data_IF_046310651322
#
_entry.id   IF_046310651322
#
_cell.length_a   1.000
_cell.length_b   1.000
_cell.length_c   1.000
_cell.angle_alpha   90.00
_cell.angle_beta   90.00
_cell.angle_gamma   90.00
#
_symmetry.space_group_name_H-M   'P 1'
#
loop_
_entity.id
_entity.type
_entity.pdbx_description
1 polymer ?
#
# COMPACT_ATOMS: atom_id res chain seq x y z
N UNK A 1 -18.51 11.95 19.49
CA UNK A 1 -16.91 11.97 20.43
C UNK A 1 -16.11 12.71 19.12
N UNK A 2 -15.28 13.61 19.01
CA UNK A 2 -14.26 13.78 18.40
C UNK A 2 -13.65 12.76 17.79
N UNK A 3 -13.53 12.49 16.73
CA UNK A 3 -12.84 11.77 15.99
C UNK A 3 -11.28 11.42 15.84
N UNK A 4 -10.17 10.82 16.33
CA UNK A 4 -8.40 11.08 16.27
C UNK A 4 -8.32 10.97 14.57
N UNK A 5 -7.30 11.91 14.97
CA UNK A 5 -7.25 12.28 13.25
C UNK A 5 -5.94 11.24 12.71
N UNK A 6 -6.37 10.89 11.22
CA UNK A 6 -5.22 10.20 10.58
C UNK A 6 -4.09 10.65 10.19
N UNK A 7 -3.48 10.49 10.76
CA UNK A 7 -1.80 10.93 10.33
C UNK A 7 -1.42 10.05 9.06
N UNK A 8 -0.91 10.95 8.62
CA UNK A 8 -0.44 10.47 6.55
C UNK A 8 0.54 11.73 6.52
N UNK A 9 1.71 10.84 5.87
CA UNK A 9 2.64 11.71 5.45
C UNK A 9 3.44 10.65 4.32
N UNK A 10 4.36 11.29 3.13
CA UNK A 10 4.60 10.19 2.36
C UNK A 10 5.78 9.52 3.14
N UNK A 11 5.93 8.33 2.63
CA UNK A 11 6.72 7.24 3.15
C UNK A 11 6.07 6.71 4.11
N UNK A 12 5.33 6.83 4.82
CA UNK A 12 4.75 6.60 6.41
C UNK A 12 4.38 5.12 6.09
N UNK A 13 4.79 4.16 7.33
CA UNK A 13 4.52 3.03 7.17
C UNK A 13 2.95 2.77 8.55
N UNK A 14 2.04 1.77 8.00
CA UNK A 14 1.03 1.01 8.43
C UNK A 14 0.77 -0.04 8.66
N UNK A 15 0.16 -0.64 10.01
CA UNK A 15 -0.59 -1.71 9.98
C UNK A 15 -1.98 -1.12 9.95
N UNK A 16 -2.38 -1.65 9.17
CA UNK A 16 -4.09 -1.71 8.64
C UNK A 16 -5.34 -2.59 9.21
N UNK A 17 -6.31 -2.96 9.50
CA UNK A 17 -7.05 -3.80 9.82
C UNK A 17 -8.18 -3.35 9.43
N UNK A 18 -9.53 -3.97 8.88
CA UNK A 18 -11.07 -3.51 8.41
C UNK A 18 -11.24 -4.89 9.13
N UNK A 19 -12.63 -5.18 9.76
CA UNK A 19 -13.51 -6.04 10.35
C UNK A 19 -14.88 -6.13 9.31
N UNK A 20 -15.30 -7.27 9.12
CA UNK A 20 -16.61 -7.40 9.15
C UNK A 20 -17.86 -7.04 10.20
N UNK A 21 -19.19 -6.52 9.13
CA UNK A 21 -19.94 -5.81 10.32
C UNK A 21 -20.22 -6.99 11.04
N UNK A 22 -20.73 -6.51 12.78
CA UNK A 22 -21.24 -7.32 13.17
C UNK A 22 -20.43 -8.49 13.66
N UNK A 23 -19.00 -8.53 13.51
CA UNK A 23 -17.93 -9.91 13.04
C UNK A 23 -18.27 -10.66 12.51
N UNK A 24 -19.39 -10.61 11.52
CA UNK A 24 -19.64 -11.79 10.08
C UNK A 24 -18.53 -11.53 9.11
N UNK A 25 -18.96 -12.86 8.48
CA UNK A 25 -17.18 -12.86 7.34
C UNK A 25 -17.87 -11.66 6.61
N UNK A 26 -16.66 -11.68 5.85
CA UNK A 26 -15.95 -10.58 4.61
C UNK A 26 -15.32 -11.93 3.75
N UNK A 27 -15.30 -13.26 3.80
CA UNK A 27 -14.82 -13.95 2.99
C UNK A 27 -15.51 -15.47 2.95
N UNK A 28 -16.73 -15.58 2.65
CA UNK A 28 -17.54 -16.65 2.67
C UNK A 28 -16.41 -18.17 1.95
N UNK A 29 -15.97 -17.90 0.56
CA UNK A 29 -15.18 -18.72 0.02
C UNK A 29 -13.95 -18.39 -0.68
N UNK A 30 -13.89 -18.84 -1.70
CA UNK A 30 -12.27 -18.67 -1.77
C UNK A 30 -12.01 -17.93 -3.14
N UNK A 31 -13.68 -17.61 -3.74
CA UNK A 31 -14.22 -16.52 -5.08
C UNK A 31 -13.56 -15.32 -3.86
N UNK A 32 -13.98 -15.06 -2.59
CA UNK A 32 -14.32 -13.89 -2.02
C UNK A 32 -12.63 -13.24 -1.85
N UNK A 33 -11.80 -14.20 -1.23
CA UNK A 33 -10.41 -14.05 -1.04
C UNK A 33 -9.54 -14.13 -2.62
N UNK A 34 -10.03 -14.08 -3.74
CA UNK A 34 -9.66 -14.36 -4.91
C UNK A 34 -9.70 -12.84 -5.34
N UNK A 35 -11.12 -12.37 -5.33
CA UNK A 35 -11.49 -10.90 -5.78
C UNK A 35 -10.96 -9.78 -4.77
N UNK A 36 -10.59 -10.34 -3.78
CA UNK A 36 -10.23 -9.32 -2.35
C UNK A 36 -9.08 -8.75 -2.94
N UNK A 37 -8.02 -10.20 -3.39
CA UNK A 37 -6.32 -9.85 -4.00
C UNK A 37 -6.55 -8.73 -4.71
N UNK A 38 -7.33 -9.36 -5.97
CA UNK A 38 -7.10 -8.70 -6.97
C UNK A 38 -7.23 -7.29 -7.27
N UNK A 39 -8.18 -7.00 -6.38
CA UNK A 39 -8.48 -5.66 -6.66
C UNK A 39 -7.43 -4.68 -5.27
N UNK A 40 -7.06 -5.40 -4.36
CA UNK A 40 -6.07 -4.87 -3.42
C UNK A 40 -4.73 -4.43 -4.56
N UNK A 41 -4.37 -5.47 -5.37
CA UNK A 41 -3.12 -5.26 -6.29
C UNK A 41 -3.11 -4.02 -7.00
N UNK A 42 -4.53 -4.51 -7.67
CA UNK A 42 -4.72 -2.87 -8.67
C UNK A 42 -4.89 -1.92 -7.92
N UNK A 43 -5.34 -1.77 -6.56
CA UNK A 43 -5.07 -0.38 -5.90
C UNK A 43 -4.12 0.17 -4.99
N UNK A 44 -2.93 -1.33 -4.74
CA UNK A 44 -1.73 -1.06 -3.97
C UNK A 44 -1.55 -0.17 -5.56
N UNK A 45 -0.94 -0.43 -6.97
CA UNK A 45 -0.23 -0.01 -7.90
C UNK A 45 -0.86 1.34 -8.31
N UNK A 46 -2.69 1.76 -8.08
CA UNK A 46 -2.88 2.95 -8.80
C UNK A 46 -2.91 3.92 -7.56
N UNK A 47 -2.51 3.92 -6.36
CA UNK A 47 -2.33 4.73 -5.06
C UNK A 47 -0.69 4.49 -4.69
N UNK A 48 0.29 3.90 -5.30
CA UNK A 48 1.29 4.08 -5.12
C UNK A 48 1.84 3.46 -3.48
N UNK A 49 0.93 2.35 -3.36
CA UNK A 49 1.41 1.77 -2.09
C UNK A 49 1.89 0.48 -2.17
N UNK A 50 3.32 0.26 -1.27
CA UNK A 50 3.84 -0.92 -1.23
C UNK A 50 3.34 -1.70 -0.32
N UNK A 51 3.43 -3.22 -0.28
CA UNK A 51 2.35 -3.73 0.41
C UNK A 51 3.66 -4.73 1.15
N UNK A 52 3.77 -5.34 2.15
CA UNK A 52 4.77 -6.30 3.15
C UNK A 52 3.91 -7.36 3.15
N UNK A 53 2.98 -7.34 4.05
CA UNK A 53 2.67 -8.20 4.62
C UNK A 53 1.06 -8.12 4.53
N UNK A 54 0.20 -9.34 4.24
CA UNK A 54 -0.96 -9.67 4.69
C UNK A 54 -1.51 -10.81 4.99
N UNK A 55 -2.92 -11.04 5.54
CA UNK A 55 -3.27 -12.11 6.38
C UNK A 55 -5.00 -11.74 6.40
N UNK A 56 -5.71 -12.79 5.42
CA UNK A 56 -7.10 -12.93 5.59
C UNK A 56 -7.73 -13.70 6.32
N UNK A 57 -8.19 -12.90 7.35
CA UNK A 57 -9.24 -13.69 8.10
C UNK A 57 -10.45 -14.15 7.93
N UNK A 58 -11.24 -14.94 7.92
CA UNK A 58 -13.00 -15.02 7.78
C UNK A 58 -13.35 -13.70 7.99
N UNK A 59 -13.34 -12.89 8.90
CA UNK A 59 -14.49 -12.09 9.00
C UNK A 59 -13.42 -10.58 9.29
N UNK A 60 -12.33 -10.22 9.06
CA UNK A 60 -11.64 -9.47 8.85
C UNK A 60 -10.11 -9.58 8.34
N UNK A 61 -8.84 -8.46 7.81
CA UNK A 61 -7.76 -8.61 7.50
C UNK A 61 -6.75 -7.51 7.91
N UNK A 62 -5.92 -7.84 7.66
CA UNK A 62 -4.46 -6.78 8.34
C UNK A 62 -3.79 -7.13 7.17
N UNK A 63 -3.25 -5.45 7.05
CA UNK A 63 -2.04 -5.44 6.20
C UNK A 63 -0.72 -4.52 6.76
N UNK A 64 0.19 -4.89 6.35
CA UNK A 64 1.44 -4.47 6.92
C UNK A 64 2.08 -3.68 5.49
N UNK A 65 1.35 -1.94 5.32
CA UNK A 65 1.84 -1.19 4.18
C UNK A 65 2.67 0.01 4.33
N UNK A 66 3.18 0.14 2.77
CA UNK A 66 4.06 1.83 3.01
C UNK A 66 3.16 2.21 2.25
N UNK A 67 2.73 3.79 2.52
CA UNK A 67 2.05 4.68 1.39
C UNK A 67 3.47 5.53 0.41
N UNK A 68 3.72 5.82 -0.43
CA UNK A 68 4.70 6.51 -1.05
C UNK A 68 4.46 7.78 -0.78
N UNK A 69 3.04 8.63 -1.04
CA UNK A 69 2.50 9.63 -0.69
C UNK A 69 1.62 9.66 0.70
N UNK A 70 0.95 10.70 0.87
CA UNK A 70 -0.17 11.12 1.61
C UNK A 70 -1.31 10.82 1.78
N UNK A 71 -1.63 9.34 1.39
CA UNK A 71 -3.05 9.14 0.09
C UNK A 71 -3.64 7.65 0.92
N UNK A 72 -3.26 7.04 2.07
CA UNK A 72 -3.35 5.95 3.19
C UNK A 72 -4.78 5.97 3.16
N UNK A 73 -5.70 7.16 3.48
CA UNK A 73 -7.14 7.44 3.58
C UNK A 73 -8.13 7.28 2.05
N UNK A 74 -7.32 7.73 1.35
CA UNK A 74 -7.96 7.41 -0.03
C UNK A 74 -8.26 6.08 -0.75
N UNK A 75 -7.05 5.14 -0.66
CA UNK A 75 -6.25 3.89 -1.01
C UNK A 75 -7.23 3.14 -0.23
N UNK A 76 -7.59 3.35 1.15
CA UNK A 76 -8.66 2.10 1.92
C UNK A 76 -10.47 2.39 1.39
N UNK A 77 -9.88 3.73 1.27
CA UNK A 77 -11.62 4.36 0.65
C UNK A 77 -11.78 3.36 -0.64
N UNK A 78 -11.59 3.90 -2.10
CA UNK A 78 -11.47 3.52 -2.99
C UNK A 78 -11.22 1.63 -2.78
N UNK A 79 -10.54 1.39 -2.14
CA UNK A 79 -10.39 -0.47 -1.89
C UNK A 79 -11.18 -0.99 -1.41
N UNK A 80 -12.04 -0.38 -0.11
CA UNK A 80 -12.57 -1.04 0.36
C UNK A 80 -14.60 -1.25 -0.39
N UNK A 81 -14.54 0.25 -0.95
CA UNK A 81 -15.82 0.12 -1.80
C UNK A 81 -15.38 -0.84 -3.16
N UNK A 82 -14.98 -0.67 -3.65
CA UNK A 82 -14.66 -1.72 -4.64
C UNK A 82 -15.20 -3.31 -4.38
N UNK A 83 -14.24 -3.39 -2.95
CA UNK A 83 -14.12 -5.21 -2.57
C UNK A 83 -16.19 -5.46 -1.82
N UNK A 84 -16.46 -4.06 -1.37
CA UNK A 84 -17.91 -4.30 -0.87
C UNK A 84 -18.69 -4.16 -1.88
N UNK A 85 -19.00 -3.80 -3.01
CA UNK A 85 -19.63 -3.75 -4.44
C UNK A 85 -19.42 -5.10 -4.71
N UNK A 86 -18.03 -5.73 -5.01
CA UNK A 86 -17.81 -7.05 -5.78
C UNK A 86 -18.82 -8.09 -4.57
N UNK A 87 -18.15 -7.76 -3.23
CA UNK A 87 -19.04 -8.77 -2.10
C UNK A 87 -20.56 -8.85 -2.05
N UNK A 88 -20.93 -7.88 -2.30
CA UNK A 88 -22.70 -7.57 -2.21
C UNK A 88 -23.42 -7.83 -3.32
N UNK A 89 -22.40 -8.06 -5.32
CA UNK A 89 -23.07 -8.46 -6.06
C UNK A 89 -22.95 -10.23 -5.81
N UNK A 90 -22.05 -10.24 -5.52
CA UNK A 90 -21.56 -12.14 -5.63
C UNK A 90 -22.85 -12.71 -4.81
N UNK A 91 -22.80 -12.15 -3.76
CA UNK A 91 -23.62 -12.77 -2.76
C UNK A 91 -25.68 -12.07 -2.41
N UNK A 92 -25.63 -11.28 -3.58
CA UNK A 92 -27.18 -10.92 -3.41
C UNK A 92 -27.27 -9.63 -2.33
N UNK A 93 -26.55 -9.36 -1.58
CA UNK A 93 -26.36 -8.47 -0.76
C UNK A 93 -26.48 -6.90 -1.01
N UNK A 94 -27.17 -6.44 0.00
CA UNK A 94 -27.21 -4.50 0.13
C UNK A 94 -26.63 -4.21 1.27
N UNK A 95 -26.51 -2.71 1.38
CA UNK A 95 -25.50 -1.90 2.72
C UNK A 95 -24.30 -2.49 3.03
N UNK A 96 -24.11 -2.04 4.05
CA UNK A 96 -22.35 -2.38 4.49
C UNK A 96 -22.02 -3.61 5.37
N UNK A 97 -20.83 -3.62 4.05
CA UNK A 97 -19.92 -4.83 4.60
C UNK A 97 -19.11 -4.87 6.23
N UNK A 98 -18.52 -3.73 6.13
CA UNK A 98 -17.72 -3.58 7.37
C UNK A 98 -18.21 -2.90 8.57
N UNK A 99 -18.21 -3.11 9.44
CA UNK A 99 -18.59 -2.61 11.21
C UNK A 99 -18.04 -0.99 10.86
N UNK A 100 -17.29 -0.18 10.02
CA UNK A 100 -17.16 1.12 10.33
C UNK A 100 -15.84 1.68 9.33
N UNK A 101 -15.35 1.93 9.62
CA UNK A 101 -13.80 2.83 8.99
C UNK A 101 -12.57 1.56 9.21
N UNK A 102 -11.73 1.20 8.42
CA UNK A 102 -10.61 0.90 9.22
C UNK A 102 -10.05 1.49 10.01
N UNK A 103 -9.36 0.47 10.78
CA UNK A 103 -8.25 1.26 11.56
C UNK A 103 -6.64 1.14 10.97
N UNK A 104 -6.10 2.15 11.28
CA UNK A 104 -4.65 1.95 11.13
C UNK A 104 -3.69 2.55 12.15
N UNK A 105 -2.72 1.85 12.04
CA UNK A 105 -1.57 2.45 13.01
C UNK A 105 -0.59 2.63 12.51
N UNK A 106 0.18 3.58 12.94
CA UNK A 106 1.54 4.36 12.10
C UNK A 106 2.50 3.78 12.44
N UNK A 107 3.58 3.29 11.76
CA UNK A 107 4.47 2.82 12.21
C UNK A 107 5.79 3.29 12.05
N UNK A 108 6.76 3.19 12.83
CA UNK A 108 8.38 3.11 13.25
C UNK A 108 8.90 2.13 12.29
N UNK A 109 9.12 2.43 11.31
CA UNK A 109 9.86 1.50 9.89
C UNK A 109 11.13 0.67 10.74
N UNK A 110 11.78 1.56 11.26
CA UNK A 110 12.87 1.09 11.72
C UNK A 110 13.35 0.20 12.83
N UNK A 111 12.32 0.51 14.19
CA UNK A 111 12.06 0.27 15.29
C UNK A 111 10.95 -1.12 15.45
N UNK A 112 9.86 -0.66 14.76
CA UNK A 112 8.69 -1.99 14.78
C UNK A 112 8.37 -2.55 13.55
N UNK A 113 8.68 -2.54 12.24
CA UNK A 113 8.28 -3.29 10.98
C UNK A 113 8.21 -4.87 10.86
N UNK A 114 9.36 -5.28 11.70
CA UNK A 114 9.44 -6.54 11.57
C UNK A 114 8.93 -7.20 13.04
N UNK A 115 8.68 -6.42 14.07
CA UNK A 115 7.72 -7.03 15.03
C UNK A 115 6.55 -7.07 15.01
N UNK A 116 5.88 -5.93 13.31
CA UNK A 116 4.49 -5.98 13.23
C UNK A 116 4.29 -7.15 12.27
N UNK A 117 5.48 -6.96 11.28
CA UNK A 117 5.03 -8.20 10.53
C UNK A 117 5.09 -9.50 10.84
N UNK A 118 5.61 -9.78 11.67
CA UNK A 118 5.36 -11.10 12.60
C UNK A 118 3.88 -11.36 13.66
N UNK A 119 4.06 -10.19 14.29
CA UNK A 119 2.87 -10.12 14.83
C UNK A 119 1.47 -10.18 13.70
N UNK A 120 1.62 -9.78 12.52
CA UNK A 120 0.06 -10.04 12.04
C UNK A 120 0.76 -11.30 11.14
N UNK A 121 1.47 -11.82 10.53
CA UNK A 121 1.47 -13.55 10.37
C UNK A 121 0.97 -14.26 11.47
N UNK A 122 1.36 -13.82 12.68
CA UNK A 122 0.90 -14.49 13.83
C UNK A 122 -0.92 -14.92 14.15
N UNK A 123 -1.29 -13.45 13.69
CA UNK A 123 -2.76 -13.71 13.28
C UNK A 123 -4.02 -14.36 13.27
N UNK A 124 -3.69 -15.37 12.11
CA UNK A 124 -4.52 -16.77 12.21
C UNK A 124 -4.40 -17.65 13.47
N UNK A 125 -3.20 -17.71 14.00
CA UNK A 125 -2.78 -18.97 15.23
C UNK A 125 -3.17 -17.75 16.67
N UNK A 126 -3.21 -17.15 16.97
CA UNK A 126 -4.02 -15.86 18.12
C UNK A 126 -5.30 -16.04 18.38
N UNK A 127 -5.96 -16.58 17.78
CA UNK A 127 -7.73 -16.53 18.09
C UNK A 127 -7.78 -17.71 19.38
N UNK A 128 -8.64 -17.41 19.51
CA UNK A 128 -9.16 -18.31 20.87
C UNK A 128 -9.24 -19.85 20.20
N UNK A 129 -9.66 -19.89 19.08
CA UNK A 129 -9.53 -21.37 18.49
C UNK A 129 -8.32 -22.12 18.60
N UNK A 130 -7.14 -21.25 18.56
CA UNK A 130 -5.99 -21.71 19.01
C UNK A 130 -5.11 -21.79 20.28
N UNK A 131 -5.85 -21.55 20.99
CA UNK A 131 -5.56 -21.09 22.32
C UNK A 131 -5.42 -22.70 22.98
N UNK A 132 -4.06 -23.61 23.60
CA UNK A 132 -3.46 -24.53 24.30
C UNK A 132 -3.44 -25.81 22.58
N UNK A 133 -3.39 -24.77 21.63
CA UNK A 133 -2.83 -25.68 20.72
C UNK A 133 -0.96 -25.70 20.82
N UNK A 134 -0.36 -26.74 20.55
CA UNK A 134 1.33 -26.68 20.36
C UNK A 134 1.97 -26.10 19.53
N UNK A 135 2.79 -25.31 19.86
CA UNK A 135 3.59 -24.50 18.86
C UNK A 135 4.03 -25.11 17.05
N UNK A 136 3.94 -26.64 17.21
CA UNK A 136 4.02 -27.00 16.34
C UNK A 136 2.78 -27.61 15.27
N UNK A 137 1.82 -27.22 16.27
CA UNK A 137 -0.15 -27.39 15.51
C UNK A 137 -0.01 -26.30 14.55
N UNK A 138 0.37 -24.68 15.41
CA UNK A 138 0.42 -23.60 15.23
C UNK A 138 1.17 -23.33 14.14
N UNK A 139 2.40 -23.82 13.98
CA UNK A 139 3.47 -23.37 12.92
C UNK A 139 2.87 -24.26 11.99
N UNK A 140 2.44 -25.46 12.04
CA UNK A 140 2.14 -26.05 10.42
C UNK A 140 0.78 -25.40 10.07
N UNK A 141 -0.16 -25.10 11.27
CA UNK A 141 -0.86 -24.18 10.11
C UNK A 141 -0.71 -22.96 9.54
N UNK A 142 0.13 -22.07 10.24
CA UNK A 142 0.74 -20.78 9.71
C UNK A 142 1.47 -21.27 8.26
N UNK A 143 2.06 -22.50 8.35
CA UNK A 143 2.97 -23.14 6.99
C UNK A 143 2.27 -23.32 5.41
N UNK A 144 0.50 -23.63 5.85
CA UNK A 144 -0.52 -24.28 5.32
C UNK A 144 -1.59 -22.78 4.82
N UNK A 145 -1.39 -22.08 5.20
CA UNK A 145 -2.69 -20.86 5.50
C UNK A 145 -2.25 -20.02 4.13
N UNK A 146 -3.14 -20.23 2.64
CA UNK A 146 -2.63 -19.50 1.35
C UNK A 146 -3.45 -17.63 1.74
N UNK A 147 -4.41 -17.84 2.89
CA UNK A 147 -4.69 -16.73 3.16
C UNK A 147 -3.62 -15.63 4.02
N UNK A 148 -2.59 -16.00 3.78
CA UNK A 148 -1.52 -15.45 4.39
C UNK A 148 -0.22 -15.17 3.14
N UNK A 149 0.86 -13.83 3.07
CA UNK A 149 1.56 -13.74 2.47
C UNK A 149 2.87 -14.80 3.19
N UNK A 150 2.46 -15.27 4.56
CA UNK A 150 3.81 -16.32 4.93
C UNK A 150 4.47 -17.18 4.14
N UNK A 151 3.73 -17.98 3.38
CA UNK A 151 3.93 -19.52 2.44
C UNK A 151 4.82 -18.76 1.68
N UNK A 152 4.82 -17.17 1.29
CA UNK A 152 5.38 -16.75 0.05
C UNK A 152 7.04 -16.07 0.22
N UNK A 153 6.93 -15.75 1.94
CA UNK A 153 8.40 -15.23 2.12
C UNK A 153 8.67 -16.94 2.59
N UNK A 154 8.53 -17.90 2.69
CA UNK A 154 9.18 -19.23 3.51
C UNK A 154 9.21 -19.79 1.98
N UNK A 155 9.09 -19.16 0.65
CA UNK A 155 8.95 -20.20 -0.25
C UNK A 155 8.21 -21.74 -0.38
N UNK A 156 7.41 -21.39 0.32
CA UNK A 156 6.37 -22.75 0.34
C UNK A 156 5.05 -22.78 -0.43
N UNK A 157 4.80 -21.13 -1.07
CA UNK A 157 3.66 -20.98 -2.06
C UNK A 157 4.23 -19.95 -3.12
N UNK A 158 3.42 -20.36 -4.36
CA UNK A 158 3.53 -18.88 -4.96
C UNK A 158 3.85 -17.57 -4.96
N UNK A 159 4.45 -16.81 -4.77
CA UNK A 159 4.44 -15.32 -4.66
C UNK A 159 3.85 -15.02 -5.16
N UNK A 160 3.19 -13.98 -4.09
CA UNK A 160 2.33 -12.48 -5.05
C UNK A 160 3.12 -11.61 -5.51
N UNK A 161 3.08 -11.27 -7.00
CA UNK A 161 4.07 -9.99 -7.51
C UNK A 161 3.45 -8.61 -6.80
N UNK A 162 2.60 -8.43 -6.64
CA UNK A 162 2.24 -7.22 -5.37
C UNK A 162 2.81 -6.85 -4.11
N UNK A 163 3.39 -7.78 -3.48
CA UNK A 163 4.15 -8.08 -2.34
C UNK A 163 5.71 -7.84 -2.03
N UNK A 164 5.67 -6.98 -1.62
CA UNK A 164 7.64 -6.45 -1.17
C UNK A 164 8.29 -7.55 -0.59
N UNK A 165 8.52 -8.71 -0.78
CA UNK A 165 8.93 -9.25 0.44
C UNK A 165 10.29 -8.89 0.31
N UNK A 166 11.30 -8.20 -0.27
CA UNK A 166 12.52 -7.68 0.02
C UNK A 166 12.56 -6.76 1.18
N UNK A 167 11.55 -5.92 1.52
CA UNK A 167 11.47 -4.84 1.93
C UNK A 167 11.81 -5.64 3.47
N UNK A 168 11.34 -6.96 4.05
CA UNK A 168 11.38 -7.46 5.50
C UNK A 168 12.46 -8.10 5.37
N UNK A 169 12.57 -9.08 3.95
CA UNK A 169 13.74 -10.29 4.28
C UNK A 169 14.93 -9.55 4.28
N UNK A 170 15.67 -8.69 3.50
CA UNK A 170 16.36 -7.70 3.88
C UNK A 170 17.04 -7.56 5.21
N UNK A 171 16.08 -7.51 5.93
CA UNK A 171 16.63 -7.32 7.74
C UNK A 171 17.31 -8.85 8.06
N UNK A 172 17.02 -9.92 7.22
CA UNK A 172 17.44 -11.23 7.97
C UNK A 172 18.46 -11.45 7.00
N UNK A 173 19.19 -10.61 6.01
CA UNK A 173 20.18 -10.68 5.11
C UNK A 173 20.15 -10.72 3.85
N UNK A 174 18.86 -10.49 3.26
CA UNK A 174 18.08 -10.23 2.06
C UNK A 174 17.16 -12.10 1.81
N UNK A 175 16.93 -11.82 0.72
CA UNK A 175 15.69 -12.79 0.30
C UNK A 175 16.73 -13.90 -0.48
N UNK A 176 17.28 -14.52 0.15
CA UNK A 176 18.09 -15.76 0.16
C UNK A 176 17.37 -17.40 1.55
N UNK A 177 17.75 -18.45 0.75
CA UNK A 177 17.30 -19.38 1.90
C UNK A 177 18.04 -19.25 3.28
N UNK A 178 19.32 -18.80 3.39
CA UNK A 178 19.23 -18.26 5.00
C UNK A 178 18.12 -17.09 5.38
N UNK A 179 18.23 -15.98 4.58
CA UNK A 179 17.05 -14.94 5.28
C UNK A 179 16.11 -15.26 5.51
N UNK A 180 15.36 -16.54 4.45
CA UNK A 180 14.08 -16.93 4.97
C UNK A 180 14.43 -17.96 6.09
N UNK A 181 14.86 -18.54 6.25
CA UNK A 181 15.16 -19.30 7.90
C UNK A 181 15.31 -18.68 8.50
N UNK A 182 16.31 -17.44 8.58
CA UNK A 182 16.00 -16.74 9.62
C UNK A 182 14.43 -16.25 10.29
N UNK A 183 14.23 -15.51 9.41
CA UNK A 183 12.49 -15.28 9.13
C UNK A 183 11.71 -15.98 10.17
N UNK A 184 11.61 -17.34 9.24
CA UNK A 184 10.75 -18.09 9.82
C UNK A 184 11.34 -19.08 11.49
N UNK A 185 12.32 -18.72 11.58
CA UNK A 185 12.55 -18.67 12.85
C UNK A 185 12.04 -17.49 13.87
N UNK A 186 12.47 -16.44 13.38
CA UNK A 186 11.77 -15.27 13.93
C UNK A 186 10.73 -15.37 14.38
N UNK A 187 10.03 -15.47 13.99
CA UNK A 187 8.07 -15.92 13.77
C UNK A 187 8.04 -17.19 14.50
N UNK A 188 8.94 -18.28 14.63
CA UNK A 188 8.63 -19.31 15.52
C UNK A 188 8.83 -19.01 16.92
N UNK A 189 10.08 -18.36 17.21
CA UNK A 189 10.05 -18.22 18.82
C UNK A 189 9.15 -17.34 19.74
N UNK A 190 7.95 -16.24 18.68
CA UNK A 190 7.34 -15.60 19.20
C UNK A 190 6.18 -16.65 19.79
N UNK A 191 5.69 -17.28 19.15
CA UNK A 191 4.82 -18.82 19.22
C UNK A 191 5.31 -19.13 20.77
N UNK A 192 6.67 -19.50 20.96
CA UNK A 192 7.09 -20.04 22.07
C UNK A 192 6.91 -19.04 23.40
N UNK A 193 7.01 -18.23 23.02
CA UNK A 193 7.01 -16.76 24.14
C UNK A 193 5.53 -16.06 25.03
N UNK A 194 4.28 -16.77 24.18
CA UNK A 194 3.18 -16.01 24.71
C UNK A 194 2.96 -14.38 23.92
N UNK A 195 3.30 -14.49 23.23
CA UNK A 195 3.97 -13.19 22.35
C UNK A 195 3.00 -11.88 22.79
N UNK A 196 4.15 -10.93 22.87
CA UNK A 196 3.42 -9.07 23.13
C UNK A 196 2.59 -8.83 21.56
N UNK A 197 2.00 -7.79 22.04
CA UNK A 197 1.26 -7.07 20.95
C UNK A 197 1.69 -5.60 20.63
N UNK A 198 2.66 -6.16 19.22
CA UNK A 198 3.50 -4.48 19.33
C UNK A 198 1.98 -3.31 18.97
N UNK A 199 0.93 -3.69 18.73
CA UNK A 199 -0.22 -2.46 18.81
C UNK A 199 -0.78 -1.75 20.49
N UNK A 200 -0.23 -2.69 21.29
CA UNK A 200 -0.65 -2.06 22.40
C UNK A 200 0.16 -1.13 22.66
N UNK A 201 1.19 -0.80 22.68
CA UNK A 201 2.16 0.30 22.74
C UNK A 201 1.49 1.25 22.03
N UNK A 202 0.65 1.52 21.24
CA UNK A 202 -0.13 2.52 20.14
C UNK A 202 -0.59 3.01 21.24
N UNK A 203 -0.72 3.64 22.31
CA UNK A 203 -1.54 4.63 23.76
C UNK A 203 -1.83 5.70 22.46
N UNK A 204 -3.46 6.00 22.77
CA UNK A 204 -4.23 7.28 22.19
C UNK A 204 -4.19 7.09 20.64
N UNK A 205 -3.64 7.64 19.78
CA UNK A 205 -3.35 8.04 18.74
C UNK A 205 -2.95 6.85 17.23
N UNK A 206 -2.93 5.87 17.85
CA UNK A 206 -2.21 4.68 16.93
C UNK A 206 -0.92 4.79 16.46
N UNK A 207 -0.17 4.95 16.92
CA UNK A 207 1.49 5.49 16.62
C UNK A 207 2.08 4.50 17.16
N UNK A 208 2.96 3.21 16.74
CA UNK A 208 3.86 2.17 16.93
C UNK A 208 5.29 3.02 16.80
N UNK A 209 5.92 3.30 17.65
CA UNK A 209 7.10 4.01 17.22
C UNK A 209 8.26 3.70 18.61
N UNK A 210 9.51 4.83 18.69
CA UNK A 210 10.57 4.34 19.68
C UNK A 210 10.04 6.43 20.04
N UNK A 211 10.47 6.61 21.51
CA UNK A 211 9.77 8.05 21.84
C UNK A 211 10.25 9.00 21.03
N UNK A 212 11.30 9.05 20.27
CA UNK A 212 11.92 10.35 19.41
C UNK A 212 11.11 10.51 18.37
N UNK A 213 9.99 9.17 17.58
CA UNK A 213 9.41 8.69 16.25
C UNK A 213 8.25 9.67 17.22
N UNK A 214 7.47 9.49 18.59
CA UNK A 214 6.46 9.64 18.40
C UNK A 214 6.38 11.22 18.54
N UNK A 215 7.22 11.77 19.57
CA UNK A 215 7.70 12.94 19.63
C UNK A 215 7.49 14.04 18.22
N UNK A 216 8.36 12.98 17.43
CA UNK A 216 8.85 13.86 16.04
C UNK A 216 6.70 13.87 15.35
N UNK A 217 6.56 12.82 15.21
CA UNK A 217 4.35 12.60 14.86
C UNK A 217 4.25 13.71 15.59
N UNK A 218 4.06 14.01 17.08
CA UNK A 218 3.48 14.80 17.79
C UNK A 218 3.57 16.18 17.00
N UNK A 219 5.09 16.40 17.07
CA UNK A 219 5.34 17.58 17.15
C UNK A 219 5.35 18.56 15.71
N UNK A 220 6.12 17.96 14.28
CA UNK A 220 5.82 18.20 13.52
C UNK A 220 4.54 17.78 12.60
N UNK A 221 3.98 16.52 12.75
CA UNK A 221 2.76 15.54 11.47
C UNK A 221 1.65 15.99 12.24
N UNK A 222 1.03 16.00 13.22
CA UNK A 222 0.12 16.57 14.30
C UNK A 222 -0.48 17.90 14.07
N UNK A 223 0.24 18.90 13.99
CA UNK A 223 0.09 20.66 13.97
C UNK A 223 -0.34 20.49 12.68
N UNK A 224 1.08 20.27 11.70
CA UNK A 224 0.65 19.91 10.26
C UNK A 224 -1.02 19.79 9.68
N UNK A 225 -1.37 18.58 10.36
CA UNK A 225 -2.42 18.19 9.79
C UNK A 225 -3.51 18.80 11.04
N UNK A 226 -3.54 19.11 12.07
CA UNK A 226 -4.66 20.22 12.18
C UNK A 226 -4.89 21.69 11.50
N UNK A 227 -4.00 22.04 11.41
CA UNK A 227 -4.03 23.05 10.30
C UNK A 227 -4.44 22.98 8.75
N UNK A 228 -3.99 21.59 8.16
CA UNK A 228 -4.89 21.14 7.30
C UNK A 228 -6.32 21.25 7.21
N UNK A 229 -6.88 20.75 8.28
CA UNK A 229 -8.37 21.19 8.41
C UNK A 229 -9.41 21.82 7.56
N UNK A 230 -8.58 23.31 7.47
CA UNK A 230 -9.37 24.25 6.61
C UNK A 230 -8.70 24.19 5.24
N UNK A 231 -8.01 23.07 4.42
CA UNK A 231 -7.02 23.28 3.41
C UNK A 231 -7.16 22.18 2.88
N UNK A 232 -7.87 21.42 1.65
CA UNK A 232 -8.04 20.01 1.21
C UNK A 232 -6.45 19.64 0.50
N UNK A 233 -5.44 20.01 0.36
CA UNK A 233 -4.29 19.52 -0.01
C UNK A 233 -3.00 19.98 0.65
N UNK A 234 -2.56 18.72 1.04
CA UNK A 234 -1.21 19.17 2.05
C UNK A 234 -0.22 17.51 1.86
N UNK A 235 1.10 18.10 1.36
CA UNK A 235 1.47 17.70 0.25
C UNK A 235 3.04 17.85 0.68
N UNK A 236 4.06 17.11 0.68
CA UNK A 236 5.07 17.48 1.62
C UNK A 236 6.36 15.84 1.84
N UNK A 237 6.80 15.59 0.82
CA UNK A 237 8.48 14.59 0.76
C UNK A 237 8.21 13.15 0.25
N UNK A 238 7.77 12.75 -1.36
CA UNK A 238 8.83 12.34 -1.99
C UNK A 238 9.94 13.24 -2.46
N UNK A 239 10.47 12.71 -3.59
CA UNK A 239 11.65 13.47 -4.85
C UNK A 239 10.77 14.30 -5.52
N UNK A 240 10.68 15.35 -5.28
CA UNK A 240 9.70 16.18 -5.67
C UNK A 240 10.30 16.86 -7.17
N UNK A 241 9.73 16.15 -8.21
CA UNK A 241 9.92 17.13 -9.21
C UNK A 241 8.84 18.34 -9.62
N UNK A 242 9.56 19.37 -9.79
CA UNK A 242 8.80 20.00 -10.42
C UNK A 242 7.71 20.03 -11.34
N UNK A 243 6.47 20.02 -11.76
CA UNK A 243 5.51 19.51 -12.54
C UNK A 243 6.04 19.89 -14.21
N UNK A 244 6.25 21.64 -13.98
CA UNK A 244 6.92 21.78 -15.64
C UNK A 244 8.02 21.17 -15.56
N UNK A 245 9.18 21.43 -14.92
CA UNK A 245 10.26 20.82 -15.17
C UNK A 245 10.38 19.29 -15.33
N UNK A 246 9.41 18.64 -15.05
CA UNK A 246 8.83 16.96 -15.60
C UNK A 246 8.36 17.19 -17.07
N UNK A 247 7.57 17.94 -17.21
CA UNK A 247 7.16 17.75 -18.47
C UNK A 247 7.82 18.32 -19.48
N UNK A 248 8.99 19.24 -19.07
CA UNK A 248 10.22 19.53 -19.94
C UNK A 248 11.59 18.85 -20.09
N UNK A 249 11.36 18.07 -18.78
CA UNK A 249 12.56 16.95 -19.38
C UNK A 249 11.95 15.57 -20.11
N UNK A 250 10.56 15.88 -19.61
CA UNK A 250 10.05 14.41 -20.77
C UNK A 250 10.06 14.64 -22.06
N UNK A 251 9.74 16.05 -22.74
CA UNK A 251 10.00 16.34 -23.86
C UNK A 251 10.84 15.93 -24.63
N UNK A 252 12.05 16.63 -23.56
CA UNK A 252 13.49 16.93 -23.95
C UNK A 252 13.77 15.18 -24.35
N UNK A 253 13.68 14.28 -23.22
CA UNK A 253 14.34 13.12 -23.46
C UNK A 253 13.13 12.37 -24.81
N UNK A 254 12.14 12.57 -24.85
CA UNK A 254 11.25 11.68 -25.90
C UNK A 254 11.16 12.66 -27.38
N UNK A 255 11.71 13.61 -27.27
CA UNK A 255 11.41 15.01 -28.59
C UNK A 255 10.25 14.92 -28.67
N UNK A 256 9.41 15.04 -28.16
CA UNK A 256 7.83 15.60 -28.28
C UNK A 256 7.32 16.91 -27.90
N UNK A 257 6.73 17.57 -28.36
CA UNK A 257 6.15 18.96 -28.06
C UNK A 257 5.63 18.73 -26.82
N UNK A 258 5.70 19.75 -26.09
CA UNK A 258 5.11 19.85 -24.87
C UNK A 258 3.36 20.20 -25.29
N UNK A 259 3.08 21.02 -26.43
CA UNK A 259 1.01 21.05 -26.63
C UNK A 259 0.73 19.40 -26.86
N UNK A 260 1.66 18.36 -27.48
CA UNK A 260 1.50 17.19 -28.12
C UNK A 260 1.04 16.46 -27.19
N UNK A 261 1.75 16.61 -26.36
CA UNK A 261 1.50 15.47 -24.92
C UNK A 261 0.79 16.05 -24.12
N UNK A 262 0.78 17.35 -23.51
CA UNK A 262 -0.21 18.35 -22.96
C UNK A 262 -2.17 18.77 -23.07
N UNK A 263 -1.49 18.92 -24.46
CA UNK A 263 -3.33 19.31 -24.94
C UNK A 263 -4.09 18.33 -25.09
N UNK A 264 -5.21 18.75 -24.84
CA UNK A 264 -6.83 17.69 -25.07
C UNK A 264 -6.86 17.40 -26.38
N UNK A 265 -6.18 15.94 -26.41
CA UNK A 265 -6.30 14.85 -27.68
C UNK A 265 -6.38 14.04 -27.70
N UNK A 266 -6.36 13.19 -28.70
CA UNK A 266 -6.07 11.28 -28.91
C UNK A 266 -4.94 10.49 -27.52
N UNK A 267 -5.45 9.30 -27.20
CA UNK A 267 -4.64 8.78 -26.01
C UNK A 267 -3.49 8.12 -26.64
N UNK A 268 -2.31 8.74 -26.97
CA UNK A 268 -0.96 8.69 -27.77
C UNK A 268 -0.33 7.85 -25.83
N UNK A 269 0.27 6.86 -26.51
CA UNK A 269 1.43 6.24 -25.36
C UNK A 269 2.22 7.11 -24.69
N UNK A 270 2.69 7.83 -25.11
CA UNK A 270 4.12 9.30 -25.00
C UNK A 270 2.86 10.00 -23.75
N UNK A 271 1.43 10.27 -24.00
CA UNK A 271 0.86 11.48 -23.25
C UNK A 271 0.23 10.02 -21.61
N UNK A 272 0.21 9.16 -22.37
CA UNK A 272 -0.04 7.85 -20.93
C UNK A 272 1.03 8.11 -20.09
N UNK A 273 2.19 7.96 -20.94
CA UNK A 273 3.62 7.47 -20.29
C UNK A 273 3.32 8.70 -19.07
N UNK A 274 3.74 10.28 -19.62
CA UNK A 274 3.76 11.33 -19.45
C UNK A 274 2.54 11.49 -17.81
N UNK A 275 1.60 11.29 -18.00
CA UNK A 275 0.34 11.14 -16.89
C UNK A 275 0.81 10.49 -15.68
N UNK A 276 1.49 8.91 -16.14
CA UNK A 276 2.00 7.98 -15.10
C UNK A 276 3.22 9.00 -14.20
N UNK A 277 4.27 9.28 -15.22
CA UNK A 277 5.83 10.10 -14.51
C UNK A 277 4.63 10.94 -14.08
N UNK A 278 3.98 12.14 -14.09
CA UNK A 278 3.40 13.33 -13.28
C UNK A 278 2.51 13.03 -11.98
N UNK A 279 2.37 11.64 -12.07
CA UNK A 279 1.69 10.93 -10.87
C UNK A 279 3.03 10.31 -10.03
N UNK A 280 3.42 10.15 -10.64
CA UNK A 280 4.88 9.25 -9.54
C UNK A 280 5.83 10.10 -8.99
N UNK A 281 5.87 11.09 -9.94
CA UNK A 281 6.87 12.07 -9.33
C UNK A 281 6.55 14.02 -8.67
N UNK A 282 5.22 14.16 -9.38
CA UNK A 282 5.47 15.66 -9.26
C UNK A 282 4.01 15.79 -7.84
N UNK A 283 4.18 14.63 -7.10
CA UNK A 283 3.17 15.49 -6.21
C UNK A 283 1.83 16.00 -5.90
N UNK A 284 1.20 15.42 -7.36
CA UNK A 284 -0.10 16.14 -7.76
C UNK A 284 -1.72 14.78 -7.57
N UNK A 285 -2.51 15.52 -7.91
CA UNK A 285 -4.22 15.11 -7.45
C UNK A 285 -4.17 14.50 -8.93
N UNK A 286 -4.67 13.03 -9.41
CA UNK A 286 -5.51 13.06 -10.64
C UNK A 286 -5.92 14.28 -11.26
N UNK A 287 -6.64 15.07 -10.17
CA UNK A 287 -7.73 16.65 -11.01
C UNK A 287 -6.53 17.29 -11.07
N UNK A 288 -5.40 17.63 -10.49
CA UNK A 288 -4.35 18.76 -10.99
C UNK A 288 -3.33 18.45 -12.36
N UNK A 289 -3.15 16.56 -12.41
CA UNK A 289 -2.99 16.26 -13.56
C UNK A 289 -4.06 16.11 -15.09
N UNK A 290 -5.08 16.19 -14.26
CA UNK A 290 -6.11 16.57 -15.57
C UNK A 290 -6.11 18.27 -16.27
N UNK A 291 -5.99 19.33 -15.07
CA UNK A 291 -5.52 19.86 -15.50
C UNK A 291 -4.47 20.31 -15.98
N UNK A 292 -2.99 20.19 -15.90
CA UNK A 292 -1.86 19.94 -16.86
C UNK A 292 -2.07 19.45 -18.34
N UNK A 293 -2.98 18.38 -18.29
CA UNK A 293 -2.86 17.65 -19.22
C UNK A 293 -4.42 18.14 -19.91
N UNK A 294 -4.62 19.08 -20.32
CA UNK A 294 -5.73 20.10 -21.14
C UNK A 294 -7.30 20.01 -20.38
N UNK A 295 -7.28 19.73 -19.04
CA UNK A 295 -8.59 19.94 -18.57
C UNK A 295 -9.53 18.67 -18.54
N UNK A 296 -8.64 17.37 -18.51
CA UNK A 296 -9.20 16.30 -17.86
C UNK A 296 -9.70 16.25 -16.63
N UNK A 297 -11.12 15.03 -16.24
CA UNK A 297 -11.41 15.17 -15.16
C UNK A 297 -10.27 13.89 -14.19
N UNK A 298 -11.07 13.71 -13.43
CA UNK A 298 -10.28 12.69 -12.11
C UNK A 298 -10.49 11.57 -13.17
N UNK A 299 -11.66 10.80 -13.36
CA UNK A 299 -12.17 9.68 -13.89
C UNK A 299 -11.42 9.16 -15.09
N UNK A 300 -11.12 10.05 -15.97
CA UNK A 300 -10.13 10.25 -17.51
C UNK A 300 -8.91 9.71 -16.83
N UNK A 301 -8.37 10.28 -16.10
CA UNK A 301 -6.96 10.35 -15.28
C UNK A 301 -6.55 8.71 -15.11
N UNK A 302 -7.93 8.65 -14.04
CA UNK A 302 -7.63 7.94 -13.66
C UNK A 302 -7.85 6.15 -14.85
N UNK A 303 -8.89 6.48 -15.72
CA UNK A 303 -8.77 5.28 -16.54
C UNK A 303 -7.87 5.34 -17.72
N UNK A 304 -7.50 6.49 -17.94
CA UNK A 304 -5.66 6.63 -18.98
C UNK A 304 -4.88 5.62 -18.25
N UNK A 305 -4.84 5.57 -16.77
CA UNK A 305 -3.66 5.11 -15.81
C UNK A 305 -3.99 3.75 -16.11
N UNK A 306 -5.30 3.34 -16.02
CA UNK A 306 -5.70 1.78 -15.79
C UNK A 306 -5.51 0.84 -17.44
N UNK A 307 -5.61 1.90 -18.54
CA UNK A 307 -5.62 1.64 -20.10
C UNK A 307 -3.77 1.57 -20.05
N UNK A 308 -2.89 2.09 -19.51
CA UNK A 308 -1.79 2.03 -19.84
C UNK A 308 -1.20 0.97 -18.94
N UNK A 309 -1.56 0.44 -17.67
CA UNK A 309 -1.35 -0.61 -17.27
C UNK A 309 -1.82 -1.97 -17.94
N UNK A 310 -3.13 -1.94 -18.59
CA UNK A 310 -3.03 -3.04 -19.57
C UNK A 310 -2.23 -3.85 -20.55
N UNK A 311 -2.15 -1.94 -21.10
CA UNK A 311 -1.34 -2.49 -22.08
C UNK A 311 0.24 -2.96 -21.72
N UNK A 312 0.68 -2.41 -20.85
CA UNK A 312 2.09 -2.73 -20.53
C UNK A 312 2.48 -4.23 -19.95
N UNK A 313 1.02 -4.83 -19.53
CA UNK A 313 0.82 -6.18 -19.73
C UNK A 313 1.57 -7.13 -20.49
N UNK A 314 0.73 -6.47 -21.94
CA UNK A 314 0.64 -6.67 -22.99
C UNK A 314 1.68 -6.87 -23.73
N UNK A 315 2.40 -5.08 -23.72
CA UNK A 315 4.01 -4.89 -24.25
C UNK A 315 4.94 -4.41 -23.39
N UNK A 316 5.65 -5.81 -23.06
CA UNK A 316 6.86 -5.81 -22.07
C UNK A 316 7.55 -4.37 -22.41
N UNK A 317 7.65 -3.73 -23.99
CA UNK A 317 8.62 -2.42 -24.07
C UNK A 317 7.86 -1.28 -23.65
N UNK A 318 6.50 -1.61 -23.84
CA UNK A 318 6.17 -0.35 -22.96
C UNK A 318 6.48 0.66 -21.78
N UNK A 319 6.61 -0.69 -20.97
CA UNK A 319 6.79 -1.07 -19.63
C UNK A 319 8.48 -0.98 -19.23
N UNK A 320 9.26 -1.59 -20.02
CA UNK A 320 10.59 -0.79 -19.94
C UNK A 320 10.72 0.38 -20.37
N UNK A 321 10.08 0.71 -21.05
CA UNK A 321 9.81 2.60 -21.47
C UNK A 321 9.68 3.26 -20.84
N UNK A 322 8.75 3.33 -20.10
CA UNK A 322 8.10 3.58 -18.45
C UNK A 322 9.82 3.83 -17.42
N UNK A 323 10.27 2.86 -17.50
CA UNK A 323 11.53 2.51 -16.24
C UNK A 323 12.66 3.51 -17.18
N UNK A 324 12.61 3.24 -18.37
CA UNK A 324 13.89 3.90 -19.03
C UNK A 324 13.70 5.85 -18.66
N UNK A 325 12.44 5.59 -18.74
CA UNK A 325 12.32 7.33 -18.98
C UNK A 325 12.42 7.71 -17.51
N UNK A 326 11.77 7.26 -16.66
CA UNK A 326 11.93 7.72 -14.93
C UNK A 326 13.67 7.24 -14.52
N UNK A 327 14.25 6.39 -15.33
CA UNK A 327 15.51 6.42 -13.99
C UNK A 327 16.37 7.78 -15.57
N UNK A 328 15.86 7.77 -16.67
CA UNK A 328 16.66 9.36 -17.10
C UNK A 328 16.33 10.38 -16.44
N UNK A 329 15.02 10.70 -16.60
CA UNK A 329 14.39 11.93 -15.89
C UNK A 329 15.04 12.06 -14.11
N UNK A 330 14.99 10.90 -13.41
CA UNK A 330 15.77 11.19 -11.86
C UNK A 330 17.28 11.45 -12.26
N UNK A 331 18.34 10.78 -13.35
CA UNK A 331 19.38 11.39 -13.13
C UNK A 331 19.71 12.38 -13.44
N UNK A 332 18.56 13.37 -14.25
CA UNK A 332 19.12 14.80 -14.81
C UNK A 332 18.74 15.73 -13.51
N UNK A 333 18.01 15.07 -12.44
CA UNK A 333 17.99 16.03 -10.84
C UNK A 333 19.39 15.94 -9.97
N UNK A 334 20.81 14.90 -10.27
CA UNK A 334 21.79 15.41 -9.55
C UNK A 334 22.69 16.15 -10.37
N UNK A 335 22.40 17.01 -10.93
CA UNK A 335 23.32 17.80 -12.08
C UNK A 335 22.90 19.20 -12.16
N UNK A 336 22.49 19.74 -11.18
CA UNK A 336 22.78 21.18 -10.36
C UNK A 336 22.44 21.58 -9.17
N UNK A 337 23.35 21.54 -8.50
CA UNK A 337 23.66 22.46 -6.91
C UNK A 337 24.73 23.56 -7.85
#
# INVERSE_FOLDING_TARGET
MARPLRIQYPGAYYHVTCRGNERREIFRDDSDRRKFLELLARSLEVYCVTLFVYVLMPNHFHLVLRTLKANLSEFMRHFNICYTMAFNWAHGRVGHLYQGRYKAFLIDADSHLLEVSRYTHLNPVRGERCKGATVDKKWRHLLGCRESSLPGYLGLAPRQPFVDYGGVLEHFGGDTARGRNAYARFIRECLEEDGRNPLEMARGHGIVGGEAFIAWVRDKVVPAAEDRREQPAARALGVRIDPEVLIERYCAVTGSQRDEVCRRGQRTDGRLLLQELLYRYCDLTGTEIGVLMGGLDYATISHCRAELRSRMEQDGRLAEKLEKLAVRIAKKAKGKI
#
